data_IF_757339654599
#
_entry.id   IF_757339654599
#
_cell.length_a   1.000
_cell.length_b   1.000
_cell.length_c   1.000
_cell.angle_alpha   90.00
_cell.angle_beta   90.00
_cell.angle_gamma   90.00
#
_symmetry.space_group_name_H-M   'P 1'
#
loop_
_entity.id
_entity.type
_entity.pdbx_description
1 polymer ?
#
# COMPACT_ATOMS: atom_id res chain seq x y z
N UNK A 1 8.58 10.11 -68.09
CA UNK A 1 8.65 9.17 -66.68
C UNK A 1 9.90 9.22 -66.00
N UNK A 2 10.59 10.28 -64.84
CA UNK A 2 12.22 10.18 -64.73
C UNK A 2 11.84 9.43 -63.27
N UNK A 3 12.21 8.46 -63.17
CA UNK A 3 13.27 7.44 -62.04
C UNK A 3 13.51 8.28 -61.00
N UNK A 4 13.31 8.91 -59.90
CA UNK A 4 13.90 9.84 -58.94
C UNK A 4 14.46 8.36 -57.41
N UNK A 5 15.78 9.15 -57.83
CA UNK A 5 17.11 8.40 -57.24
C UNK A 5 16.99 8.46 -55.89
N UNK A 6 17.24 7.38 -54.84
CA UNK A 6 17.46 7.67 -52.93
C UNK A 6 18.02 8.95 -52.58
N UNK A 7 17.21 9.17 -51.28
CA UNK A 7 17.88 9.85 -50.34
C UNK A 7 17.82 9.13 -48.81
N UNK A 8 19.20 8.71 -48.87
CA UNK A 8 19.18 8.55 -47.67
C UNK A 8 19.68 10.24 -46.11
N UNK A 9 18.79 9.98 -45.75
CA UNK A 9 18.10 11.01 -44.60
C UNK A 9 18.82 10.62 -43.84
N UNK A 10 19.66 11.21 -42.41
CA UNK A 10 20.50 10.59 -41.68
C UNK A 10 19.76 10.93 -40.36
N UNK A 11 19.35 9.61 -39.62
CA UNK A 11 19.68 9.54 -38.30
C UNK A 11 19.66 8.05 -37.61
N UNK A 12 20.95 7.37 -38.03
CA UNK A 12 21.10 5.87 -37.91
C UNK A 12 20.69 6.26 -36.03
N UNK A 13 20.26 5.35 -35.20
CA UNK A 13 19.89 5.30 -33.98
C UNK A 13 21.66 5.17 -33.71
N UNK A 14 21.90 5.70 -32.58
CA UNK A 14 23.55 5.96 -32.17
C UNK A 14 24.25 4.38 -31.52
N UNK A 15 24.76 3.78 -32.24
CA UNK A 15 25.61 2.36 -31.41
C UNK A 15 26.53 3.06 -30.91
N UNK A 16 26.35 2.82 -29.56
CA UNK A 16 27.50 3.18 -28.57
C UNK A 16 28.77 2.39 -29.24
N UNK A 17 29.85 3.12 -29.05
CA UNK A 17 31.32 1.74 -29.43
C UNK A 17 31.34 0.97 -28.11
N UNK A 18 30.86 0.80 -27.05
CA UNK A 18 30.94 0.25 -25.93
C UNK A 18 29.41 -0.91 -25.91
N UNK A 19 29.74 -2.48 -26.64
CA UNK A 19 28.43 -2.97 -26.50
C UNK A 19 27.99 -3.54 -25.80
N UNK A 20 27.29 -2.60 -24.57
CA UNK A 20 26.59 -2.44 -23.30
C UNK A 20 24.77 -2.24 -23.85
N UNK A 21 24.23 -3.26 -23.96
CA UNK A 21 22.62 -3.31 -23.88
C UNK A 21 22.04 -2.19 -22.88
N UNK A 22 21.75 -1.07 -23.38
CA UNK A 22 21.37 -0.10 -22.61
C UNK A 22 20.38 -0.39 -21.17
N UNK A 23 20.28 -0.50 -20.42
CA UNK A 23 19.45 -0.55 -19.04
C UNK A 23 17.60 -0.43 -20.02
N UNK A 24 17.34 -1.43 -19.32
CA UNK A 24 15.78 -1.34 -20.07
C UNK A 24 14.95 -0.42 -19.89
N UNK A 25 14.38 0.40 -20.46
CA UNK A 25 13.36 1.75 -20.40
C UNK A 25 12.08 1.21 -19.48
N UNK A 26 12.26 2.03 -17.78
CA UNK A 26 11.40 2.05 -17.15
C UNK A 26 10.18 1.54 -17.61
N UNK A 27 8.91 0.62 -17.04
CA UNK A 27 8.22 0.68 -16.99
C UNK A 27 6.73 1.30 -17.45
N UNK A 28 5.83 1.88 -17.97
CA UNK A 28 4.96 2.36 -18.54
C UNK A 28 3.96 2.63 -16.85
N UNK A 29 3.80 3.87 -16.89
CA UNK A 29 3.41 4.01 -15.88
C UNK A 29 1.80 3.29 -15.85
N UNK A 30 1.01 3.13 -17.22
CA UNK A 30 -0.33 2.57 -17.17
C UNK A 30 0.19 1.31 -17.07
N UNK A 31 1.13 0.90 -17.66
CA UNK A 31 1.61 -0.57 -17.83
C UNK A 31 1.70 -1.24 -16.28
N UNK A 32 2.60 -0.68 -15.37
CA UNK A 32 2.33 -0.51 -14.11
C UNK A 32 1.34 -0.55 -13.04
N UNK A 33 0.16 -0.02 -13.64
CA UNK A 33 -0.69 0.04 -12.65
C UNK A 33 -1.71 -1.09 -13.63
N UNK A 34 -1.92 -1.93 -14.58
CA UNK A 34 -2.65 -2.78 -14.99
C UNK A 34 -1.97 -3.80 -14.24
N UNK A 35 -0.49 -4.36 -14.09
CA UNK A 35 0.19 -5.31 -13.44
C UNK A 35 -0.60 -5.20 -12.27
N UNK A 36 -0.04 -4.06 -11.40
CA UNK A 36 -1.07 -3.88 -9.93
C UNK A 36 -2.05 -4.37 -9.79
N UNK A 37 -2.67 -3.78 -10.22
CA UNK A 37 -4.57 -4.11 -10.23
C UNK A 37 -4.76 -4.92 -10.81
N UNK A 38 -4.13 -6.42 -11.67
CA UNK A 38 -4.41 -7.39 -11.87
C UNK A 38 -4.01 -8.36 -10.68
N UNK A 39 -2.57 -8.17 -10.49
CA UNK A 39 -2.39 -8.79 -9.06
C UNK A 39 -3.22 -8.71 -8.16
N UNK A 40 -3.68 -7.26 -7.74
CA UNK A 40 -4.80 -7.62 -6.71
C UNK A 40 -6.36 -8.18 -6.89
N UNK A 41 -6.80 -8.38 -7.74
CA UNK A 41 -7.86 -9.11 -8.41
C UNK A 41 -7.32 -10.42 -8.36
N UNK A 42 -6.40 -10.88 -8.60
CA UNK A 42 -5.85 -12.36 -8.34
C UNK A 42 -5.67 -12.37 -6.88
N UNK A 43 -4.80 -11.85 -5.96
CA UNK A 43 -4.99 -12.13 -4.71
C UNK A 43 -6.07 -12.48 -4.24
N UNK A 44 -7.21 -11.23 -4.16
CA UNK A 44 -8.45 -11.26 -3.39
C UNK A 44 -8.91 -12.69 -4.24
N UNK A 45 -9.41 -12.81 -5.43
CA UNK A 45 -10.16 -14.05 -6.07
C UNK A 45 -9.49 -15.50 -5.19
N UNK A 46 -7.80 -15.28 -5.12
CA UNK A 46 -7.00 -16.60 -4.56
C UNK A 46 -7.50 -17.13 -3.13
N UNK A 47 -7.55 -15.42 -2.13
CA UNK A 47 -8.13 -15.95 -0.85
C UNK A 47 -9.50 -15.95 -0.82
N UNK A 48 -10.31 -15.58 -1.20
CA UNK A 48 -11.75 -16.21 -1.98
C UNK A 48 -11.98 -17.69 -2.17
N UNK A 49 -11.06 -18.03 -2.64
CA UNK A 49 -11.19 -19.38 -3.33
C UNK A 49 -10.87 -20.58 -2.25
N UNK A 50 -9.25 -19.80 -1.75
CA UNK A 50 -8.82 -20.87 -0.11
C UNK A 50 -9.95 -20.61 1.16
N UNK A 51 -10.42 -19.98 1.25
CA UNK A 51 -11.29 -19.55 2.65
C UNK A 51 -12.83 -20.90 2.11
N UNK A 52 -13.11 -20.56 0.99
CA UNK A 52 -14.18 -21.83 0.60
C UNK A 52 -13.44 -23.21 0.61
N UNK A 53 -11.99 -23.59 0.15
CA UNK A 53 -11.94 -24.87 0.26
C UNK A 53 -11.48 -25.14 1.31
N UNK A 54 -10.96 -24.50 2.34
CA UNK A 54 -10.58 -24.64 3.50
C UNK A 54 -11.71 -25.16 4.56
N UNK A 55 -12.96 -24.93 3.93
CA UNK A 55 -14.15 -25.44 4.77
C UNK A 55 -14.50 -26.68 4.86
N UNK A 56 -14.16 -27.08 2.79
CA UNK A 56 -13.94 -28.43 3.18
C UNK A 56 -12.74 -29.10 3.29
N UNK A 57 -11.62 -28.87 3.23
CA UNK A 57 -10.40 -29.34 3.54
C UNK A 57 -9.86 -28.65 4.89
N UNK A 58 -9.94 -28.71 5.93
CA UNK A 58 -9.59 -27.91 6.94
C UNK A 58 -8.05 -27.91 7.34
N UNK A 59 -7.49 -28.69 6.91
CA UNK A 59 -6.21 -28.71 6.98
C UNK A 59 -5.48 -27.68 6.20
N UNK A 60 -5.76 -26.97 5.16
CA UNK A 60 -5.20 -25.44 4.25
C UNK A 60 -5.08 -24.66 5.14
N UNK A 61 -4.33 -23.74 4.69
CA UNK A 61 -4.63 -22.58 4.92
C UNK A 61 -3.82 -21.59 3.94
N UNK A 62 -3.88 -20.36 4.11
CA UNK A 62 -3.59 -19.82 3.18
C UNK A 62 -2.28 -19.22 2.47
N UNK A 63 -1.21 -19.89 3.25
CA UNK A 63 0.17 -20.15 3.31
C UNK A 63 0.61 -21.48 2.80
N UNK A 64 -0.31 -22.82 2.93
CA UNK A 64 -0.15 -23.60 3.37
C UNK A 64 -1.35 -24.74 2.57
N UNK A 65 -0.81 -24.79 1.26
CA UNK A 65 -1.75 -26.19 0.40
C UNK A 65 -1.57 -26.90 -0.28
N UNK A 66 -0.27 -26.94 -0.24
CA UNK A 66 0.59 -28.12 -1.06
C UNK A 66 -0.10 -29.79 -1.31
N UNK A 67 -1.03 -30.40 -0.41
CA UNK A 67 -1.75 -31.27 -0.70
C UNK A 67 -2.32 -30.89 -1.93
N UNK A 68 -3.13 -30.02 -2.18
CA UNK A 68 -4.05 -29.43 -3.45
C UNK A 68 -3.19 -29.17 -4.75
N UNK A 69 -1.74 -28.71 -4.58
CA UNK A 69 -0.77 -28.64 -5.88
C UNK A 69 -0.40 -30.19 -5.92
N UNK A 70 -0.24 -31.17 -5.09
CA UNK A 70 -0.38 -32.13 -5.07
C UNK A 70 -1.28 -33.12 -6.12
N UNK A 71 -2.58 -32.37 -6.53
CA UNK A 71 -3.48 -33.20 -6.98
C UNK A 71 -3.51 -33.36 -8.58
N UNK A 72 -3.75 -34.20 -9.04
CA UNK A 72 -3.95 -34.19 -10.62
C UNK A 72 -4.14 -32.94 -11.40
N UNK A 73 -5.34 -32.59 -10.89
CA UNK A 73 -6.83 -31.55 -11.00
C UNK A 73 -6.05 -30.54 -11.22
N UNK A 74 -5.31 -29.75 -10.42
CA UNK A 74 -4.44 -28.82 -9.97
C UNK A 74 -3.46 -28.48 -11.16
N UNK A 75 -2.47 -29.75 -11.24
CA UNK A 75 -1.31 -29.66 -11.55
C UNK A 75 -1.86 -29.49 -13.31
N UNK A 76 -2.82 -30.17 -13.79
CA UNK A 76 -3.36 -30.37 -14.88
C UNK A 76 -4.07 -29.03 -15.55
N UNK A 77 -4.55 -28.76 -14.79
CA UNK A 77 -5.15 -26.96 -14.94
C UNK A 77 -3.99 -25.67 -14.88
N UNK A 78 -2.94 -26.27 -13.98
CA UNK A 78 -1.88 -25.29 -13.64
C UNK A 78 -0.95 -25.24 -15.18
N UNK A 79 -0.69 -26.25 -15.72
CA UNK A 79 0.08 -26.46 -16.67
C UNK A 79 -0.49 -26.28 -18.33
N UNK A 80 -2.24 -26.63 -17.73
CA UNK A 80 -2.96 -25.99 -19.05
C UNK A 80 -3.37 -24.68 -18.98
N UNK A 81 -3.14 -23.92 -18.11
CA UNK A 81 -3.29 -22.62 -18.36
C UNK A 81 -2.62 -21.19 -19.02
N UNK A 82 -3.25 -20.92 -20.01
CA UNK A 82 -2.67 -20.26 -21.08
C UNK A 82 -2.65 -18.54 -20.74
N UNK A 83 -1.34 -17.82 -20.68
CA UNK A 83 -1.75 -16.45 -20.10
C UNK A 83 -1.89 -15.42 -21.50
N UNK A 84 -3.15 -14.88 -21.34
CA UNK A 84 -3.76 -13.87 -22.24
C UNK A 84 -2.69 -12.57 -22.74
N UNK A 85 -2.49 -12.61 -23.79
CA UNK A 85 -1.81 -11.62 -24.84
C UNK A 85 -2.11 -10.21 -24.10
N UNK A 86 -3.14 -9.94 -23.59
CA UNK A 86 -3.66 -8.62 -22.74
C UNK A 86 -4.50 -8.55 -22.00
N UNK A 87 -4.20 -7.52 -21.29
CA UNK A 87 -5.40 -7.69 -19.56
C UNK A 87 -6.73 -7.60 -19.74
N UNK A 88 -7.00 -6.98 -20.97
CA UNK A 88 -8.82 -6.71 -20.53
C UNK A 88 -9.09 -8.43 -21.25
N UNK A 89 -8.27 -8.94 -21.95
CA UNK A 89 -8.77 -10.76 -22.07
C UNK A 89 -8.51 -11.88 -21.03
N UNK A 90 -8.07 -11.30 -20.10
CA UNK A 90 -7.97 -11.69 -18.59
C UNK A 90 -9.24 -12.61 -18.19
N UNK A 91 -8.92 -13.68 -17.55
CA UNK A 91 -10.28 -14.57 -17.32
C UNK A 91 -10.97 -13.24 -16.21
N UNK A 92 -11.90 -13.83 -15.51
CA UNK A 92 -12.85 -13.13 -14.23
C UNK A 92 -13.48 -14.27 -13.36
N UNK A 93 -12.38 -14.34 -12.23
CA UNK A 93 -12.81 -15.34 -11.35
C UNK A 93 -13.97 -15.11 -10.58
N UNK A 94 -15.46 -15.66 -11.31
CA UNK A 94 -16.31 -15.43 -9.90
C UNK A 94 -16.45 -16.69 -9.36
N UNK A 95 -15.74 -16.23 -7.81
CA UNK A 95 -16.02 -17.19 -6.86
C UNK A 95 -17.22 -17.15 -6.04
N UNK A 96 -18.06 -18.17 -6.25
CA UNK A 96 -19.53 -18.12 -6.15
C UNK A 96 -20.13 -18.99 -5.25
N UNK A 97 -21.58 -19.17 -5.25
CA UNK A 97 -21.73 -20.63 -4.39
C UNK A 97 -22.44 -22.45 -5.15
N UNK A 98 -21.96 -22.02 -6.45
CA UNK A 98 -22.61 -22.81 -7.37
C UNK A 98 -21.30 -23.63 -7.55
N UNK A 99 -19.35 -23.21 -7.20
CA UNK A 99 -18.37 -23.67 -7.61
C UNK A 99 -18.18 -25.11 -6.55
N UNK A 100 -18.16 -26.37 -7.21
CA UNK A 100 -17.94 -27.61 -6.09
C UNK A 100 -16.07 -27.39 -5.95
N UNK A 101 -15.82 -28.52 -5.09
CA UNK A 101 -14.63 -28.59 -4.86
C UNK A 101 -13.46 -28.33 -5.88
N UNK A 102 -14.14 -29.10 -7.15
CA UNK A 102 -12.91 -29.56 -7.86
C UNK A 102 -13.11 -28.05 -9.24
N UNK A 103 -13.86 -27.25 -9.06
CA UNK A 103 -13.94 -26.36 -10.08
C UNK A 103 -12.87 -25.04 -8.97
N UNK A 104 -13.41 -25.35 -8.03
CA UNK A 104 -12.22 -24.63 -6.72
C UNK A 104 -11.00 -24.71 -6.54
N UNK A 105 -10.51 -26.20 -7.01
CA UNK A 105 -8.86 -26.29 -6.88
C UNK A 105 -8.59 -25.87 -8.55
N UNK A 106 -9.23 -26.41 -9.50
CA UNK A 106 -8.90 -25.75 -10.75
C UNK A 106 -9.06 -24.13 -10.91
N UNK A 107 -10.12 -23.32 -10.58
CA UNK A 107 -9.38 -22.18 -10.48
C UNK A 107 -8.49 -21.44 -9.39
N UNK A 108 -8.37 -22.04 -8.27
CA UNK A 108 -7.04 -21.71 -7.72
C UNK A 108 -5.45 -22.28 -8.38
N UNK A 109 -5.73 -23.38 -9.07
CA UNK A 109 -4.23 -23.26 -10.33
C UNK A 109 -4.47 -22.74 -11.26
N UNK A 110 -5.33 -22.02 -11.93
CA UNK A 110 -5.55 -21.08 -12.89
C UNK A 110 -4.56 -19.59 -12.18
N UNK A 111 -5.13 -19.41 -11.26
CA UNK A 111 -5.18 -18.12 -10.74
C UNK A 111 -3.37 -17.76 -10.00
N UNK A 112 -2.83 -19.03 -9.37
CA UNK A 112 -1.20 -19.55 -9.60
C UNK A 112 -0.82 -19.58 -10.68
N UNK A 113 -0.94 -20.04 -11.41
CA UNK A 113 -0.13 -20.54 -13.00
C UNK A 113 -0.01 -18.59 -13.70
N UNK A 114 -1.52 -18.44 -13.72
CA UNK A 114 -1.40 -16.92 -14.15
C UNK A 114 -0.31 -15.61 -13.09
N UNK A 115 -0.20 -15.97 -11.55
CA UNK A 115 0.70 -15.14 -11.00
C UNK A 115 2.12 -15.43 -11.47
N UNK A 116 2.65 -16.74 -11.90
CA UNK A 116 3.92 -17.26 -11.62
C UNK A 116 4.09 -17.04 -13.25
N UNK A 117 2.98 -17.48 -14.72
CA UNK A 117 3.57 -16.95 -15.97
C UNK A 117 3.42 -15.03 -15.76
N UNK A 118 3.23 -14.43 -14.77
CA UNK A 118 3.31 -12.88 -14.91
C UNK A 118 4.68 -12.48 -13.71
N UNK A 119 5.39 -13.49 -13.84
CA UNK A 119 6.44 -13.00 -13.05
C UNK A 119 6.52 -12.99 -11.93
N UNK A 120 5.80 -13.73 -10.72
CA UNK A 120 5.78 -13.65 -9.50
C UNK A 120 5.42 -12.62 -9.11
N UNK A 121 5.48 -12.73 -7.71
CA UNK A 121 5.47 -11.81 -6.64
C UNK A 121 6.41 -10.47 -6.95
N UNK A 122 7.66 -11.23 -7.07
CA UNK A 122 8.99 -10.05 -8.01
C UNK A 122 8.24 -8.90 -8.58
N UNK A 123 8.11 -9.41 -9.90
CA UNK A 123 7.26 -8.91 -11.15
C UNK A 123 6.05 -7.68 -11.13
N UNK A 124 5.46 -8.26 -9.62
CA UNK A 124 4.72 -7.13 -9.08
C UNK A 124 4.99 -6.29 -8.39
N UNK A 125 6.61 -6.49 -7.39
CA UNK A 125 7.16 -5.52 -6.92
C UNK A 125 7.81 -4.51 -7.12
N UNK A 126 8.75 -5.26 -8.53
CA UNK A 126 8.95 -4.07 -9.41
C UNK A 126 7.82 -3.36 -10.16
N UNK A 127 7.29 -3.93 -10.48
CA UNK A 127 5.95 -3.05 -10.91
C UNK A 127 5.24 -2.01 -10.15
N UNK A 128 5.13 -2.34 -8.66
CA UNK A 128 5.12 -1.74 -7.98
C UNK A 128 5.87 -0.83 -7.26
N UNK A 129 6.98 -0.92 -7.38
CA UNK A 129 8.36 0.10 -7.34
C UNK A 129 8.55 1.22 -7.84
N UNK A 130 8.47 0.64 -9.04
CA UNK A 130 8.27 1.38 -10.34
C UNK A 130 6.98 2.09 -10.64
N UNK A 131 6.12 2.07 -10.11
CA UNK A 131 4.60 2.76 -10.13
C UNK A 131 4.61 3.61 -8.90
N UNK A 132 5.75 3.37 -8.20
CA UNK A 132 6.06 4.40 -7.11
C UNK A 132 6.93 5.50 -7.55
N UNK A 133 7.91 5.37 -8.26
CA UNK A 133 9.25 5.65 -8.89
C UNK A 133 8.27 7.38 -9.28
N UNK A 134 9.17 8.61 -8.97
CA UNK A 134 9.49 10.12 -9.17
C UNK A 134 7.87 10.71 -9.55
N UNK A 135 6.77 9.83 -10.16
CA UNK A 135 5.65 10.90 -10.63
C UNK A 135 4.60 10.82 -9.84
N UNK A 136 4.59 9.71 -8.57
CA UNK A 136 3.42 9.48 -7.96
C UNK A 136 3.36 10.13 -6.04
N UNK A 137 4.02 11.05 -6.13
CA UNK A 137 3.91 11.77 -4.69
C UNK A 137 5.10 12.05 -3.74
N UNK A 138 6.04 12.16 -4.66
CA UNK A 138 7.38 12.94 -3.87
C UNK A 138 7.96 11.78 -2.80
N UNK A 139 8.44 12.70 -2.16
CA UNK A 139 8.90 12.66 -0.32
C UNK A 139 8.03 13.30 0.14
N UNK A 140 6.78 13.02 0.37
CA UNK A 140 5.56 13.18 1.58
C UNK A 140 6.20 13.98 2.53
N UNK A 141 6.99 13.57 3.11
CA UNK A 141 7.99 13.79 4.64
C UNK A 141 8.11 15.40 4.39
N UNK A 142 8.60 15.49 3.51
CA UNK A 142 9.29 17.32 3.35
C UNK A 142 7.83 18.29 3.49
N UNK A 143 6.47 18.05 3.44
CA UNK A 143 5.29 18.82 4.06
C UNK A 143 5.36 18.81 5.70
N UNK A 144 5.47 17.62 5.84
CA UNK A 144 6.16 17.05 7.70
C UNK A 144 7.16 18.07 8.03
N UNK A 145 8.44 17.78 7.64
CA UNK A 145 9.50 18.51 8.14
C UNK A 145 9.24 20.38 7.70
N UNK A 146 8.50 20.92 6.86
CA UNK A 146 8.08 22.01 6.62
C UNK A 146 7.11 22.58 7.93
N UNK A 147 6.04 21.28 8.13
CA UNK A 147 5.20 21.78 9.26
C UNK A 147 5.65 21.99 10.54
N UNK A 148 6.66 20.90 10.92
CA UNK A 148 7.44 20.47 12.15
C UNK A 148 8.08 21.89 12.62
N UNK A 149 9.18 22.78 11.30
CA UNK A 149 9.78 24.25 11.39
C UNK A 149 9.02 25.85 11.85
N UNK A 150 7.57 25.18 12.11
CA UNK A 150 6.90 26.29 12.46
C UNK A 150 6.48 26.57 14.08
N UNK A 151 6.14 27.90 14.35
CA UNK A 151 6.39 28.27 15.96
C UNK A 151 5.68 27.20 17.16
N UNK A 152 4.56 26.15 16.41
CA UNK A 152 3.45 25.60 17.02
C UNK A 152 4.75 23.80 17.61
N UNK A 153 5.36 24.08 17.09
CA UNK A 153 6.32 22.89 17.12
C UNK A 153 7.74 23.20 17.60
N UNK A 154 8.48 24.45 17.50
CA UNK A 154 9.90 25.15 18.24
C UNK A 154 10.14 24.03 19.55
N UNK A 155 9.22 24.69 20.80
CA UNK A 155 9.46 24.25 22.07
C UNK A 155 9.13 22.56 21.98
N UNK A 156 8.46 22.09 21.17
CA UNK A 156 8.09 20.84 20.91
C UNK A 156 9.13 19.53 20.67
N UNK A 157 10.01 20.13 20.14
CA UNK A 157 10.71 19.59 19.01
C UNK A 157 12.41 18.48 19.97
N UNK A 158 12.38 18.62 21.15
CA UNK A 158 13.73 17.95 22.10
C UNK A 158 13.23 16.66 22.15
N UNK A 159 14.91 16.47 21.71
CA UNK A 159 14.61 14.96 22.14
C UNK A 159 13.49 13.94 21.77
N UNK A 160 13.53 14.24 20.13
CA UNK A 160 12.30 13.54 19.66
C UNK A 160 12.47 12.22 18.36
N UNK A 161 11.94 11.40 18.60
CA UNK A 161 12.11 10.09 17.58
C UNK A 161 10.99 10.09 16.80
N UNK A 162 11.11 9.18 15.68
CA UNK A 162 9.86 9.15 14.87
C UNK A 162 10.43 7.63 14.11
N UNK A 163 9.12 6.72 13.70
CA UNK A 163 9.32 5.84 12.91
C UNK A 163 8.26 6.15 11.78
N UNK A 164 8.82 5.92 10.44
CA UNK A 164 8.42 5.92 8.92
C UNK A 164 7.74 4.47 8.82
N UNK A 165 6.54 4.13 8.68
CA UNK A 165 5.84 3.41 8.30
C UNK A 165 5.84 3.24 6.44
N UNK A 166 6.19 2.25 5.89
CA UNK A 166 6.40 2.21 4.53
C UNK A 166 7.49 3.21 4.09
N UNK A 167 8.25 2.87 4.67
CA UNK A 167 9.63 4.09 4.25
C UNK A 167 9.92 3.17 3.04
N UNK A 168 10.12 4.11 1.65
CA UNK A 168 10.61 3.53 0.31
C UNK A 168 12.62 4.22 0.09
N UNK A 169 12.45 5.05 0.72
CA UNK A 169 14.14 5.23 0.79
C UNK A 169 14.38 5.92 2.02
N UNK A 170 16.17 5.56 2.57
CA UNK A 170 16.19 5.90 3.71
C UNK A 170 16.98 7.65 4.05
N UNK A 171 16.24 7.93 2.73
CA UNK A 171 16.85 9.67 2.47
C UNK A 171 16.11 10.08 2.63
N UNK A 172 14.98 9.75 2.73
CA UNK A 172 13.39 11.15 3.03
C UNK A 172 13.67 11.84 3.88
N UNK A 173 13.06 13.44 4.13
CA UNK A 173 13.58 14.33 4.41
C UNK A 173 13.00 13.88 6.00
N UNK A 174 12.34 13.46 6.38
CA UNK A 174 12.28 12.87 7.91
C UNK A 174 13.17 12.33 8.59
N UNK A 175 14.13 11.64 7.58
CA UNK A 175 15.40 11.05 7.84
C UNK A 175 16.22 12.18 7.63
N UNK A 176 16.42 12.77 6.77
CA UNK A 176 17.53 13.72 6.69
C UNK A 176 17.43 15.27 7.48
N UNK A 177 16.81 15.81 7.71
CA UNK A 177 16.47 17.06 8.39
C UNK A 177 16.63 17.30 9.57
N UNK A 178 17.34 16.10 10.00
CA UNK A 178 18.30 16.74 11.89
C UNK A 178 16.99 17.28 12.65
N UNK A 179 15.81 16.70 12.54
CA UNK A 179 14.61 17.24 13.59
C UNK A 179 14.42 15.93 14.51
N UNK A 180 14.83 14.92 14.17
CA UNK A 180 14.57 13.60 15.17
C UNK A 180 16.40 12.75 15.11
N UNK A 181 16.28 12.91 16.40
CA UNK A 181 17.32 11.98 17.19
C UNK A 181 17.59 10.26 16.51
N UNK A 182 16.87 10.08 15.99
CA UNK A 182 16.33 8.48 15.77
C UNK A 182 15.29 8.37 14.81
N UNK A 183 14.95 7.90 13.75
CA UNK A 183 13.88 7.60 12.54
C UNK A 183 14.15 6.12 11.78
N UNK A 184 13.42 5.33 13.01
CA UNK A 184 13.07 3.75 12.50
C UNK A 184 12.45 4.25 11.22
N UNK A 185 12.98 3.19 10.50
CA UNK A 185 12.36 2.94 9.16
C UNK A 185 11.35 1.50 8.71
N UNK A 186 10.39 1.33 8.78
CA UNK A 186 10.02 -0.13 8.31
C UNK A 186 9.22 -0.10 6.71
N UNK A 187 9.30 -1.24 6.03
CA UNK A 187 8.32 -1.65 5.09
C UNK A 187 8.10 -3.21 4.78
N UNK A 188 6.76 -3.40 4.06
CA UNK A 188 6.49 -4.57 4.09
C UNK A 188 7.57 -5.72 3.23
N UNK A 189 8.26 -4.80 2.37
CA UNK A 189 9.30 -5.44 1.44
C UNK A 189 10.58 -4.10 1.16
N UNK A 190 11.00 -4.23 1.97
CA UNK A 190 12.48 -3.43 1.79
C UNK A 190 12.99 -3.52 0.44
N UNK A 191 13.44 -2.81 0.15
CA UNK A 191 14.49 -3.06 -1.24
C UNK A 191 16.01 -2.72 -0.33
N UNK A 192 15.70 -1.86 0.57
CA UNK A 192 17.15 -1.31 1.00
C UNK A 192 17.58 -1.71 2.33
N UNK A 193 18.66 -1.89 2.61
CA UNK A 193 19.12 -2.86 4.15
C UNK A 193 19.27 -1.53 4.86
N UNK A 194 19.12 -0.38 5.02
CA UNK A 194 18.88 0.75 5.83
C UNK A 194 17.53 0.89 6.48
N UNK A 195 16.29 -0.18 5.85
CA UNK A 195 15.03 0.34 6.06
C UNK A 195 14.50 -1.36 6.26
N UNK A 196 14.06 -1.33 7.65
CA UNK A 196 13.45 -2.82 8.34
C UNK A 196 12.92 -3.69 7.81
N UNK A 197 12.78 -4.88 6.95
CA UNK A 197 11.59 -5.39 6.56
C UNK A 197 10.56 -6.02 7.31
N UNK A 198 9.14 -5.07 7.63
CA UNK A 198 8.54 -5.24 8.85
C UNK A 198 6.91 -5.33 8.59
N UNK A 199 6.08 -6.36 8.82
CA UNK A 199 4.42 -5.85 9.37
C UNK A 199 3.96 -4.97 10.47
N UNK A 200 4.21 -3.87 9.99
CA UNK A 200 3.38 -2.75 11.36
C UNK A 200 2.30 -3.50 12.64
N UNK A 201 1.68 -4.11 11.58
CA UNK A 201 0.25 -4.97 11.69
C UNK A 201 1.07 -6.22 12.66
N UNK A 202 1.85 -6.51 12.50
CA UNK A 202 2.85 -7.98 13.27
C UNK A 202 3.30 -7.29 14.36
N UNK A 203 4.11 -6.34 14.21
CA UNK A 203 5.30 -5.65 15.01
C UNK A 203 4.77 -5.91 16.48
N UNK A 204 5.55 -6.47 17.65
CA UNK A 204 5.36 -6.29 18.67
C UNK A 204 5.03 -5.12 19.73
N UNK A 205 4.30 -4.79 20.58
CA UNK A 205 3.77 -3.87 21.32
C UNK A 205 4.69 -3.60 22.21
N UNK A 206 5.08 -2.70 22.33
CA UNK A 206 6.31 -2.11 22.90
C UNK A 206 6.03 -2.31 24.58
N UNK A 207 7.19 -3.03 25.09
CA UNK A 207 7.01 -3.41 26.74
C UNK A 207 7.55 -2.10 27.30
N UNK A 208 8.74 -1.07 26.86
CA UNK A 208 9.06 -0.15 27.66
C UNK A 208 8.53 1.48 26.87
N UNK A 209 8.51 2.49 27.63
CA UNK A 209 8.88 3.75 26.76
C UNK A 209 9.60 3.96 25.46
N UNK A 210 10.80 3.18 25.54
CA UNK A 210 11.69 4.16 24.52
C UNK A 210 11.16 2.86 23.53
N UNK A 211 10.76 2.19 23.37
CA UNK A 211 10.26 1.47 22.12
C UNK A 211 9.76 2.05 21.42
N UNK A 212 8.93 3.48 21.70
CA UNK A 212 7.87 4.02 21.92
C UNK A 212 8.90 5.60 20.60
N UNK A 213 7.77 6.37 19.96
CA UNK A 213 7.61 7.16 19.45
C UNK A 213 7.25 8.78 19.45
N UNK A 214 8.12 9.96 19.05
CA UNK A 214 7.32 10.75 19.57
C UNK A 214 5.96 10.98 18.20
N UNK A 215 7.01 10.76 16.28
CA UNK A 215 5.89 10.78 15.54
C UNK A 215 5.80 9.41 15.10
N UNK A 216 4.95 9.23 14.91
CA UNK A 216 4.55 8.13 13.33
C UNK A 216 4.40 9.04 12.00
N UNK A 217 4.89 8.43 11.28
CA UNK A 217 4.86 9.03 9.96
C UNK A 217 4.15 7.69 9.02
N UNK A 218 2.46 7.96 8.28
CA UNK A 218 2.34 6.67 7.65
C UNK A 218 1.40 7.13 6.35
N UNK A 219 2.30 7.17 5.68
CA UNK A 219 2.07 7.81 4.27
C UNK A 219 1.87 7.34 3.15
N UNK A 220 0.63 7.07 2.63
CA UNK A 220 0.01 6.25 1.81
C UNK A 220 0.22 4.80 2.18
N UNK A 221 -0.28 4.23 3.34
CA UNK A 221 -0.10 2.99 3.84
C UNK A 221 -1.49 2.56 4.08
N UNK A 222 -2.02 3.06 4.72
CA UNK A 222 -3.64 2.98 5.01
C UNK A 222 -4.01 2.34 3.75
N UNK A 223 -4.31 3.19 2.60
CA UNK A 223 -5.43 3.14 1.65
C UNK A 223 -4.83 1.80 0.98
N UNK A 224 -3.61 0.69 1.18
CA UNK A 224 -3.27 -0.63 0.86
C UNK A 224 -3.67 -1.66 2.17
N UNK A 225 -4.47 -1.06 3.08
CA UNK A 225 -5.40 -2.14 3.62
C UNK A 225 -6.29 -2.44 3.50
N UNK A 226 -6.20 -4.13 3.61
CA UNK A 226 -7.34 -4.27 2.98
C UNK A 226 -9.15 -4.47 3.19
N UNK A 227 -9.21 -4.27 4.62
CA UNK A 227 -10.67 -4.04 5.08
C UNK A 227 -10.50 -2.57 5.64
N UNK A 228 -11.79 -2.84 5.69
CA UNK A 228 -12.11 -0.84 6.49
C UNK A 228 -12.15 -1.09 8.40
N UNK A 229 -12.21 -2.50 8.62
CA UNK A 229 -11.68 -2.61 10.07
C UNK A 229 -10.47 -2.89 10.37
N UNK A 230 -9.52 -3.47 9.23
CA UNK A 230 -8.09 -3.52 10.25
C UNK A 230 -7.23 -1.92 9.82
N UNK A 231 -7.71 -0.90 8.79
CA UNK A 231 -7.12 0.08 8.64
C UNK A 231 -7.83 0.78 9.80
N UNK A 232 -9.06 0.60 10.28
CA UNK A 232 -9.22 1.29 11.86
C UNK A 232 -8.29 0.59 12.98
N UNK A 233 -7.83 -0.54 12.88
CA UNK A 233 -6.99 -1.27 14.04
C UNK A 233 -5.86 -1.01 13.64
N UNK A 234 -5.06 -1.06 12.55
CA UNK A 234 -3.65 0.01 12.36
C UNK A 234 -3.68 1.44 13.09
N UNK A 235 -4.93 2.21 12.83
CA UNK A 235 -4.67 3.81 13.30
C UNK A 235 -5.03 3.68 14.98
N UNK A 236 -6.04 2.92 15.40
CA UNK A 236 -5.84 2.42 16.59
C UNK A 236 -4.49 1.93 17.25
N UNK A 237 -4.07 1.00 16.30
CA UNK A 237 -2.42 0.01 16.91
C UNK A 237 -1.33 1.72 17.28
N UNK A 238 -1.41 2.41 16.12
CA UNK A 238 -0.55 4.01 16.47
C UNK A 238 -0.26 4.35 17.63
N UNK A 239 -1.55 4.62 18.01
CA UNK A 239 -1.78 5.02 19.25
C UNK A 239 -0.79 3.83 20.57
N UNK A 240 -0.49 3.11 20.30
CA UNK A 240 0.48 2.25 21.44
C UNK A 240 1.57 2.10 20.90
N UNK A 241 2.06 3.05 19.74
CA UNK A 241 3.39 2.95 19.49
C UNK A 241 3.94 4.69 19.83
N UNK A 242 2.69 5.35 19.92
CA UNK A 242 3.40 6.97 20.68
C UNK A 242 3.43 6.78 22.01
N UNK A 243 4.83 7.92 22.34
CA UNK A 243 4.88 8.29 23.50
C UNK A 243 3.62 9.20 24.14
N UNK A 244 3.38 9.09 25.28
CA UNK A 244 2.22 9.93 25.78
C UNK A 244 3.01 11.36 25.70
N UNK A 245 2.10 12.77 24.94
CA UNK A 245 2.38 13.71 25.74
C UNK A 245 2.72 14.37 26.92
N UNK A 246 4.24 14.59 27.07
CA UNK A 246 4.63 15.83 28.55
C UNK A 246 5.01 17.06 28.07
N UNK A 247 6.51 17.08 27.55
CA UNK A 247 7.03 17.91 26.90
C UNK A 247 7.48 18.12 25.63
N UNK A 248 7.48 17.02 25.27
CA UNK A 248 7.42 16.86 23.61
C UNK A 248 6.32 16.34 23.08
N UNK A 249 6.41 16.82 21.80
CA UNK A 249 5.25 16.32 20.87
C UNK A 249 5.28 14.75 20.88
N UNK A 250 3.60 14.56 20.38
CA UNK A 250 3.16 13.33 19.90
C UNK A 250 2.03 13.28 19.00
N UNK A 251 3.03 12.72 17.71
CA UNK A 251 2.19 13.28 16.53
C UNK A 251 1.67 11.94 15.73
N UNK A 252 0.87 12.17 14.75
CA UNK A 252 0.65 11.05 13.78
C UNK A 252 0.74 12.15 12.30
N UNK A 253 1.45 12.04 11.40
CA UNK A 253 1.73 12.27 10.35
C UNK A 253 0.93 11.03 9.12
N UNK A 254 -0.13 11.54 8.50
CA UNK A 254 -1.42 10.95 7.67
C UNK A 254 -1.06 11.25 6.20
N UNK A 255 -1.02 10.47 5.24
CA UNK A 255 -0.65 11.02 3.46
C UNK A 255 -1.75 10.03 3.37
N UNK A 256 -2.96 10.62 2.55
CA UNK A 256 -3.57 9.47 2.15
C UNK A 256 -4.45 10.02 0.29
N UNK A 257 -4.34 9.04 -0.95
CA UNK A 257 -4.82 9.74 -2.06
C UNK A 257 -6.09 10.29 -1.76
N UNK A 258 -6.34 11.57 -2.47
CA UNK A 258 -7.29 12.55 -2.39
C UNK A 258 -8.66 11.69 -2.60
N UNK A 259 -8.76 10.74 -3.57
CA UNK A 259 -10.26 10.17 -3.55
C UNK A 259 -10.46 9.31 -2.53
N UNK A 260 -9.78 9.09 -1.74
CA UNK A 260 -10.48 8.01 -0.48
C UNK A 260 -11.09 8.91 0.33
N UNK A 261 -10.69 10.15 0.23
CA UNK A 261 -11.70 11.39 0.89
C UNK A 261 -12.65 12.04 0.38
N UNK A 262 -12.34 12.37 -1.44
CA UNK A 262 -13.31 13.32 -1.67
C UNK A 262 -13.90 12.64 -2.95
N UNK A 263 -13.72 11.48 -3.48
CA UNK A 263 -14.61 10.64 -3.94
C UNK A 263 -14.82 9.25 -3.16
N UNK A 264 -15.14 8.92 -2.66
CA UNK A 264 -15.70 7.82 -1.53
C UNK A 264 -16.89 7.51 -1.42
N UNK A 265 -18.13 6.49 -1.26
CA UNK A 265 -19.29 6.38 -0.75
C UNK A 265 -19.30 6.48 0.42
N UNK A 266 -18.64 5.69 1.13
CA UNK A 266 -18.46 5.94 2.65
C UNK A 266 -17.90 5.98 3.98
N UNK A 267 -17.15 7.31 3.09
CA UNK A 267 -15.86 8.23 3.83
C UNK A 267 -15.31 9.34 3.38
N UNK A 268 -15.23 10.42 4.02
CA UNK A 268 -14.92 11.12 3.89
C UNK A 268 -13.84 12.14 5.18
N UNK A 269 -13.57 13.40 4.40
CA UNK A 269 -12.48 14.28 5.58
C UNK A 269 -13.13 14.48 6.94
N UNK A 270 -14.84 14.66 7.28
CA UNK A 270 -15.59 14.75 8.33
C UNK A 270 -15.75 13.50 9.40
N UNK A 271 -15.74 12.30 8.45
CA UNK A 271 -15.19 11.03 8.82
C UNK A 271 -14.36 10.57 9.64
N UNK A 272 -13.18 11.34 8.55
CA UNK A 272 -12.01 11.32 9.51
C UNK A 272 -11.34 11.62 10.60
N UNK A 273 -12.13 12.55 10.49
CA UNK A 273 -12.06 13.65 11.69
C UNK A 273 -12.47 12.99 12.98
N UNK A 274 -13.82 12.35 12.61
CA UNK A 274 -14.42 11.55 13.50
C UNK A 274 -13.86 10.28 14.34
N UNK A 275 -13.07 9.75 13.56
CA UNK A 275 -12.35 8.51 13.73
C UNK A 275 -11.10 8.82 14.72
N UNK A 276 -10.20 9.91 13.69
CA UNK A 276 -9.13 10.75 14.33
C UNK A 276 -9.28 11.14 16.23
N UNK A 277 -10.94 12.14 16.17
CA UNK A 277 -11.05 12.33 17.23
C UNK A 277 -11.45 10.86 18.35
N UNK A 278 -11.97 10.30 18.32
CA UNK A 278 -12.36 8.85 19.34
C UNK A 278 -10.87 8.22 19.51
N UNK A 279 -9.93 8.85 18.32
CA UNK A 279 -8.37 8.00 18.95
C UNK A 279 -7.72 8.74 19.76
N UNK A 280 -8.10 10.15 19.78
CA UNK A 280 -7.39 11.37 20.93
C UNK A 280 -6.31 12.06 19.98
N UNK A 281 -6.80 12.19 18.87
CA UNK A 281 -5.94 12.74 17.88
C UNK A 281 -6.99 14.18 17.49
N UNK A 282 -6.38 14.91 17.95
CA UNK A 282 -6.72 16.54 16.94
C UNK A 282 -5.68 17.34 15.69
N UNK A 283 -6.73 17.47 14.91
CA UNK A 283 -5.80 18.39 13.79
C UNK A 283 -5.25 19.02 13.65
N UNK A 284 -3.59 19.17 13.53
CA UNK A 284 -2.82 20.59 13.41
C UNK A 284 -2.81 21.45 12.56
N UNK A 285 -2.54 20.01 11.36
CA UNK A 285 -2.16 20.75 9.96
C UNK A 285 -2.96 19.89 8.61
N UNK A 286 -3.38 20.19 8.20
CA UNK A 286 -3.79 19.73 6.84
C UNK A 286 -3.38 20.68 5.38
N UNK A 287 -3.15 19.48 4.01
CA UNK A 287 -3.06 20.13 2.94
C UNK A 287 -3.60 19.42 2.28
N UNK A 288 -4.68 19.92 1.14
CA UNK A 288 -5.08 18.89 -0.02
C UNK A 288 -4.15 19.40 -1.12
N UNK A 289 -3.83 18.55 -1.95
CA UNK A 289 -3.19 18.18 -3.31
C UNK A 289 -3.78 17.63 -4.17
N UNK A 290 -2.98 18.25 -5.82
CA UNK A 290 -4.07 17.41 -6.55
C UNK A 290 -4.03 16.02 -6.67
N UNK A 291 -3.23 15.23 -6.15
CA UNK A 291 -3.54 13.53 -6.13
C UNK A 291 -3.90 12.88 -4.87
N UNK A 292 -2.84 14.06 -3.50
CA UNK A 292 -3.37 13.35 -2.11
C UNK A 292 -3.26 14.56 -1.06
N UNK A 293 -3.95 14.29 -0.17
CA UNK A 293 -3.99 14.96 0.87
C UNK A 293 -3.29 14.56 2.35
N UNK A 294 -2.79 15.53 3.09
CA UNK A 294 -1.87 15.42 4.08
C UNK A 294 -2.25 16.41 5.79
N UNK A 295 -2.29 15.60 6.51
CA UNK A 295 -2.57 16.22 7.82
C UNK A 295 -1.62 15.34 8.64
N UNK A 296 -1.35 16.71 9.69
CA UNK A 296 -0.57 16.30 11.27
C UNK A 296 -1.74 16.27 12.06
N UNK A 297 -1.62 15.30 12.88
CA UNK A 297 -2.15 15.05 14.30
C UNK A 297 -1.52 14.77 15.35
N UNK A 298 -2.08 16.24 16.29
CA UNK A 298 -1.62 15.78 17.66
C UNK A 298 -2.43 14.66 18.81
N UNK A 299 -1.75 13.73 19.46
CA UNK A 299 -2.23 12.66 19.75
C UNK A 299 -2.25 13.25 21.70
N UNK A 300 -3.57 13.45 22.45
CA UNK A 300 -3.42 13.89 23.62
C UNK A 300 -3.43 12.65 24.18
N UNK A 301 -2.68 11.18 24.52
CA UNK A 301 -2.39 10.27 25.26
C UNK A 301 -4.10 9.52 25.60
N UNK A 302 -5.49 9.46 25.18
CA UNK A 302 -6.16 9.37 25.53
C UNK A 302 -7.42 8.70 24.40
N UNK A 303 -7.58 6.89 24.36
CA UNK A 303 -8.08 6.84 23.46
C UNK A 303 -9.51 6.41 24.00
N UNK A 304 -11.06 7.19 23.27
CA UNK A 304 -12.17 6.64 23.58
C UNK A 304 -13.27 6.55 22.75
N UNK A 305 -13.01 4.89 22.74
CA UNK A 305 -13.62 4.27 21.62
C UNK A 305 -15.39 3.46 22.54
N UNK A 306 -15.94 4.69 23.71
CA UNK A 306 -17.13 4.58 23.40
C UNK A 306 -18.36 4.76 22.51
N UNK A 307 -18.10 5.25 20.97
CA UNK A 307 -18.65 4.83 20.69
C UNK A 307 -18.01 4.33 19.00
N UNK A 308 -19.08 3.28 18.31
CA UNK A 308 -18.72 2.48 17.55
C UNK A 308 -19.23 3.48 16.17
N UNK A 309 -18.03 3.78 15.30
CA UNK A 309 -18.07 4.60 13.85
C UNK A 309 -18.06 3.35 12.85
N UNK A 310 -19.23 2.35 12.08
CA UNK A 310 -19.72 1.47 11.45
C UNK A 310 -19.33 2.04 10.02
N UNK A 311 -19.28 1.00 9.06
CA UNK A 311 -19.45 1.55 7.58
C UNK A 311 -20.78 2.31 7.52
N UNK A 312 -20.97 3.29 7.10
CA UNK A 312 -22.08 3.97 6.58
C UNK A 312 -22.25 4.57 5.11
N UNK A 313 -23.35 4.35 4.30
CA UNK A 313 -23.36 5.64 3.29
C UNK A 313 -23.56 6.53 3.47
N UNK A 314 -22.30 7.16 3.20
CA UNK A 314 -22.38 9.10 3.20
C UNK A 314 -22.65 9.49 1.86
N UNK A 315 -22.06 8.96 0.87
CA UNK A 315 -22.64 10.12 -0.88
C UNK A 315 -23.13 8.62 -1.48
N UNK A 316 -24.04 8.97 -2.19
CA UNK A 316 -24.66 8.33 -3.21
C UNK A 316 -23.93 8.46 -4.41
N UNK A 317 -23.87 7.56 -5.16
CA UNK A 317 -23.24 7.81 -6.88
C UNK A 317 -22.30 6.52 -7.31
N UNK A 318 -22.36 6.06 -8.53
CA UNK A 318 -21.80 4.96 -9.33
C UNK A 318 -20.43 5.31 -9.69
N UNK A 319 -20.00 6.39 -9.79
CA UNK A 319 -18.78 6.77 -10.04
C UNK A 319 -17.81 7.00 -9.00
N UNK A 320 -18.50 6.64 -7.14
CA UNK A 320 -17.75 7.01 -6.37
C UNK A 320 -16.96 5.47 -5.41
N UNK A 321 -15.80 5.42 -5.28
CA UNK A 321 -14.55 4.28 -4.97
C UNK A 321 -15.23 3.66 -3.43
N UNK A 322 -14.98 2.85 -3.13
CA UNK A 322 -15.92 1.89 -1.39
C UNK A 322 -14.67 2.35 -0.39
N UNK A 323 -14.26 3.49 -0.60
CA UNK A 323 -12.50 3.55 0.62
C UNK A 323 -13.44 3.51 1.91
N UNK A 324 -12.75 3.08 3.24
CA UNK A 324 -13.59 3.46 4.12
C UNK A 324 -12.89 2.88 5.32
N UNK A 325 -12.65 3.72 6.62
CA UNK A 325 -12.03 3.54 7.41
C UNK A 325 -13.03 2.98 8.71
N UNK A 326 -13.33 2.26 9.48
CA UNK A 326 -14.31 2.10 10.63
C UNK A 326 -13.54 1.68 12.06
N UNK A 327 -14.13 2.47 13.18
CA UNK A 327 -14.20 1.63 14.50
C UNK A 327 -15.02 1.21 15.05
N UNK A 328 -14.51 -0.08 15.56
CA UNK A 328 -15.57 -0.91 15.81
C UNK A 328 -15.72 -1.95 17.10
#
# INVERSE_FOLDING_TARGET
MAKKKSRSGLLKAPKTITGKHGVPKSLKPQRAREIIRRFHVLQKSKDSVLAKLQKIIPQISKNDYHQIEEMSIYQDSFKGFVLPLKYSENPIYKIDHTLNKNDLITTLACIDAEIKQRGGIEAYQSASTQGQASKRGGDSSKKLVEWLKSDLYKSKLQNVNALEIGCLSPYNAISTSSIFDDVVRIDLNSQNSLILEQNFMDRPLPQKESEKFNLISCSLVINFVPSPKERGEMLLRITKFLKKPKHAMSALFLVLPLPCVSNSRYFDNEKLIEIMTALGFTQTFSYEGNKVVYWLFDWNGKVNLKKKIPKKELHSGSNRNNFCITLA
#
